data_IF_804458046208
#
_entry.id   IF_804458046208
#
_cell.length_a   1.000
_cell.length_b   1.000
_cell.length_c   1.000
_cell.angle_alpha   90.00
_cell.angle_beta   90.00
_cell.angle_gamma   90.00
#
_symmetry.space_group_name_H-M   'P 1'
#
loop_
_entity.id
_entity.type
_entity.pdbx_description
1 polymer ?
#
# COMPACT_ATOMS: atom_id res chain seq x y z
N UNK A 1 18.11 -32.70 -49.06
CA UNK A 1 18.26 -32.72 -47.59
C UNK A 1 17.11 -32.02 -46.88
N UNK A 2 16.71 -32.60 -46.74
CA UNK A 2 15.27 -31.96 -45.52
C UNK A 2 15.87 -30.99 -44.00
N UNK A 3 15.39 -30.23 -43.56
CA UNK A 3 15.11 -29.70 -42.52
C UNK A 3 13.86 -29.68 -41.56
N UNK A 4 13.59 -30.63 -40.70
CA UNK A 4 12.02 -30.89 -40.23
C UNK A 4 11.28 -29.88 -39.60
N UNK A 5 10.51 -29.78 -39.20
CA UNK A 5 9.08 -28.73 -38.80
C UNK A 5 10.09 -28.75 -37.03
N UNK A 6 9.80 -27.47 -36.69
CA UNK A 6 9.68 -26.80 -35.00
C UNK A 6 8.26 -26.58 -35.07
N UNK A 7 7.06 -27.38 -34.15
CA UNK A 7 5.94 -26.73 -33.29
C UNK A 7 6.20 -25.89 -32.71
N UNK A 8 5.47 -24.17 -32.65
CA UNK A 8 5.67 -23.88 -31.86
C UNK A 8 4.12 -24.24 -30.54
N UNK A 9 4.59 -24.35 -29.21
CA UNK A 9 3.71 -24.50 -28.71
C UNK A 9 2.65 -23.87 -28.63
N UNK A 10 1.14 -23.88 -28.66
CA UNK A 10 0.15 -22.83 -28.23
C UNK A 10 0.27 -22.68 -26.90
N UNK A 11 0.71 -21.49 -26.52
CA UNK A 11 -0.10 -20.78 -25.60
C UNK A 11 -1.35 -20.90 -24.98
N UNK A 12 -1.59 -21.35 -24.42
CA UNK A 12 -3.11 -21.40 -23.44
C UNK A 12 -3.83 -19.90 -23.66
N UNK A 13 -5.07 -20.03 -23.36
CA UNK A 13 -6.00 -19.06 -23.61
C UNK A 13 -5.52 -17.95 -22.69
N UNK A 14 -4.95 -16.95 -23.72
CA UNK A 14 -4.67 -15.64 -23.18
C UNK A 14 -5.62 -14.76 -22.39
N UNK A 15 -5.31 -14.53 -21.28
CA UNK A 15 -6.08 -13.73 -20.26
C UNK A 15 -6.73 -12.77 -21.17
N UNK A 16 -7.74 -12.76 -21.32
CA UNK A 16 -8.95 -11.43 -21.72
C UNK A 16 -8.68 -10.66 -20.86
N UNK A 17 -8.15 -9.43 -20.89
CA UNK A 17 -8.36 -8.06 -20.44
C UNK A 17 -9.71 -7.70 -19.80
N UNK A 18 -11.20 -8.29 -19.26
CA UNK A 18 -11.78 -8.14 -19.00
C UNK A 18 -12.07 -6.85 -18.06
N UNK A 19 -12.36 -5.50 -18.84
CA UNK A 19 -12.96 -4.27 -18.17
C UNK A 19 -13.98 -4.74 -17.97
N UNK A 20 -14.19 -5.04 -16.69
CA UNK A 20 -15.75 -5.30 -15.64
C UNK A 20 -15.59 -4.17 -14.70
N UNK A 21 -16.90 -3.54 -14.84
CA UNK A 21 -17.51 -2.58 -12.99
C UNK A 21 -17.08 -3.37 -12.19
N UNK A 22 -16.54 -2.87 -10.95
CA UNK A 22 -16.37 -3.61 -9.73
C UNK A 22 -17.43 -3.98 -8.79
N UNK A 23 -18.49 -3.83 -9.23
CA UNK A 23 -19.61 -4.10 -8.83
C UNK A 23 -20.71 -5.10 -8.46
N UNK A 24 -20.06 -5.87 -9.63
CA UNK A 24 -20.70 -7.32 -9.90
C UNK A 24 -19.88 -8.37 -8.99
N UNK A 25 -20.84 -8.74 -8.14
CA UNK A 25 -20.44 -10.06 -6.83
C UNK A 25 -19.85 -11.10 -7.56
N UNK A 26 -20.50 -11.54 -8.84
CA UNK A 26 -20.78 -12.68 -9.67
C UNK A 26 -18.96 -12.74 -10.20
N UNK A 27 -18.51 -11.74 -10.81
CA UNK A 27 -17.18 -11.74 -11.58
C UNK A 27 -15.87 -11.69 -9.96
N UNK A 28 -16.08 -11.18 -9.11
CA UNK A 28 -15.32 -10.82 -7.92
C UNK A 28 -15.41 -12.15 -7.32
N UNK A 29 -16.48 -13.30 -7.54
CA UNK A 29 -16.14 -14.11 -6.94
C UNK A 29 -15.43 -15.67 -7.89
N UNK A 30 -15.84 -15.22 -9.37
CA UNK A 30 -15.19 -16.26 -10.42
C UNK A 30 -13.68 -15.96 -10.39
N UNK A 31 -13.19 -14.15 -10.16
CA UNK A 31 -11.80 -13.78 -10.17
C UNK A 31 -11.56 -14.57 -8.88
N UNK A 32 -12.13 -14.76 -8.09
CA UNK A 32 -11.76 -15.22 -6.40
C UNK A 32 -11.48 -16.55 -6.44
N UNK A 33 -12.62 -17.04 -7.22
CA UNK A 33 -11.83 -18.77 -6.90
C UNK A 33 -10.94 -19.43 -8.08
N UNK A 34 -10.76 -18.47 -9.19
CA UNK A 34 -9.39 -18.52 -9.99
C UNK A 34 -8.25 -18.22 -9.46
N UNK A 35 -8.02 -17.63 -8.64
CA UNK A 35 -7.16 -16.87 -7.56
C UNK A 35 -6.80 -17.86 -6.30
N UNK A 36 -7.75 -18.42 -6.02
CA UNK A 36 -7.89 -19.37 -5.10
C UNK A 36 -7.49 -20.65 -5.39
N UNK A 37 -7.64 -20.91 -6.51
CA UNK A 37 -6.47 -21.98 -7.30
C UNK A 37 -5.23 -22.00 -7.70
N UNK A 38 -5.32 -20.56 -8.07
CA UNK A 38 -3.77 -20.03 -8.59
C UNK A 38 -2.61 -19.85 -6.74
N UNK A 39 -3.15 -19.48 -5.80
CA UNK A 39 -2.76 -19.43 -4.47
C UNK A 39 -2.91 -20.31 -4.37
N UNK A 40 -3.60 -21.56 -4.44
CA UNK A 40 -3.30 -23.11 -3.82
C UNK A 40 -2.62 -23.75 -4.90
N UNK A 41 -2.45 -23.74 -5.65
CA UNK A 41 -1.18 -24.08 -6.27
C UNK A 41 0.15 -23.78 -6.07
N UNK A 42 0.04 -22.42 -5.69
CA UNK A 42 1.29 -21.71 -5.16
C UNK A 42 1.73 -22.54 -3.75
N UNK A 43 1.38 -23.49 -3.08
CA UNK A 43 1.19 -24.21 -1.52
C UNK A 43 2.40 -24.80 -1.95
N UNK A 44 3.55 -24.34 -1.84
CA UNK A 44 5.00 -24.64 -1.09
C UNK A 44 4.51 -24.85 0.46
N UNK A 45 4.42 -25.00 0.89
CA UNK A 45 3.94 -25.59 2.70
C UNK A 45 2.87 -24.58 2.86
N UNK A 46 1.43 -25.10 2.84
CA UNK A 46 0.87 -24.59 3.79
C UNK A 46 0.81 -25.20 5.01
N UNK A 47 1.04 -24.98 5.57
CA UNK A 47 1.01 -25.24 7.26
C UNK A 47 0.25 -24.04 7.57
N UNK A 48 -0.93 -24.90 8.09
CA UNK A 48 -1.91 -24.02 9.44
C UNK A 48 -1.69 -22.96 10.18
N UNK A 49 -1.94 -21.76 9.86
CA UNK A 49 -1.90 -20.71 11.12
C UNK A 49 -0.06 -20.49 10.84
N UNK A 50 0.35 -19.42 9.78
CA UNK A 50 1.32 -18.48 9.99
C UNK A 50 1.09 -17.82 11.09
N UNK A 51 1.53 -17.75 12.82
CA UNK A 51 1.37 -16.81 13.45
C UNK A 51 1.93 -15.38 13.08
N UNK A 52 1.98 -14.44 13.75
CA UNK A 52 2.29 -13.06 13.21
C UNK A 52 3.73 -13.12 13.24
N UNK A 53 4.85 -12.89 12.61
CA UNK A 53 6.11 -13.62 12.71
C UNK A 53 6.96 -13.16 13.66
N UNK A 54 7.16 -14.12 15.22
CA UNK A 54 7.95 -13.62 15.77
C UNK A 54 9.34 -12.93 15.68
N UNK A 55 10.11 -11.85 16.48
CA UNK A 55 11.13 -11.94 16.31
C UNK A 55 12.15 -12.74 15.47
N UNK A 56 12.73 -12.20 14.31
CA UNK A 56 13.92 -13.53 13.38
C UNK A 56 13.00 -14.30 12.57
N UNK A 57 11.63 -14.13 11.93
CA UNK A 57 11.27 -14.82 10.90
C UNK A 57 11.81 -13.62 9.77
N UNK A 58 11.71 -14.46 8.50
CA UNK A 58 12.67 -13.48 6.82
C UNK A 58 11.48 -13.38 6.75
N UNK A 59 11.54 -11.82 6.75
CA UNK A 59 10.56 -11.26 5.99
C UNK A 59 10.70 -10.82 4.35
N UNK A 60 9.76 -10.99 3.49
CA UNK A 60 10.38 -9.97 2.35
C UNK A 60 9.75 -9.02 1.70
N UNK A 61 10.74 -8.14 1.96
CA UNK A 61 10.05 -6.47 1.38
C UNK A 61 10.05 -6.11 -0.24
N UNK A 62 9.27 -5.63 -0.47
CA UNK A 62 9.08 -5.39 -1.82
C UNK A 62 9.15 -3.61 -1.74
N UNK A 63 10.48 -3.35 -2.24
CA UNK A 63 10.44 -1.76 -2.46
C UNK A 63 10.69 -1.63 -3.97
N UNK A 64 10.70 -0.17 -4.37
CA UNK A 64 11.31 -0.05 -5.64
C UNK A 64 12.23 1.07 -5.28
N UNK A 65 13.01 1.47 -6.40
CA UNK A 65 14.44 2.43 -6.64
C UNK A 65 13.77 3.73 -6.03
N UNK A 66 13.45 4.15 -4.97
CA UNK A 66 13.24 5.59 -4.70
C UNK A 66 14.19 6.18 -3.74
N UNK A 67 14.54 7.60 -4.02
CA UNK A 67 15.41 7.89 -3.16
C UNK A 67 14.96 8.58 -2.14
N UNK A 68 13.35 9.08 -1.68
CA UNK A 68 12.86 9.55 -1.16
C UNK A 68 12.95 9.41 0.36
N UNK A 69 13.12 10.66 1.07
CA UNK A 69 13.67 10.13 2.84
C UNK A 69 12.57 10.00 3.36
N UNK A 70 11.23 9.75 3.14
CA UNK A 70 10.03 9.34 3.83
C UNK A 70 9.67 7.95 3.06
N UNK A 71 10.08 7.20 2.46
CA UNK A 71 9.73 6.42 1.77
C UNK A 71 11.03 5.48 2.41
N UNK A 72 12.52 5.91 2.40
CA UNK A 72 13.93 5.00 3.08
C UNK A 72 12.91 4.98 4.29
N UNK A 73 12.81 6.20 5.24
CA UNK A 73 11.93 5.58 6.73
C UNK A 73 10.91 4.44 6.84
N UNK A 74 10.22 4.60 5.69
CA UNK A 74 9.32 3.72 5.81
C UNK A 74 9.83 1.89 5.74
N UNK A 75 10.93 2.19 4.90
CA UNK A 75 11.46 1.23 4.31
C UNK A 75 12.51 0.41 5.64
N UNK A 76 12.59 1.48 6.00
CA UNK A 76 13.74 1.38 7.76
C UNK A 76 12.76 0.88 8.85
N UNK A 77 11.35 1.42 8.71
CA UNK A 77 10.95 0.65 10.25
C UNK A 77 10.35 -0.37 9.65
N UNK A 78 9.73 -1.11 8.72
CA UNK A 78 9.54 -2.42 8.00
C UNK A 78 10.79 -3.11 8.21
N UNK A 79 11.88 -3.24 8.34
CA UNK A 79 12.76 -3.33 8.20
C UNK A 79 13.59 -3.54 9.60
N UNK A 80 13.08 -2.54 10.58
CA UNK A 80 13.93 -2.63 12.09
C UNK A 80 13.62 -3.77 13.00
N UNK A 81 12.43 -4.35 12.65
CA UNK A 81 11.73 -5.42 13.62
C UNK A 81 11.86 -6.78 12.91
N UNK A 82 12.43 -7.30 11.78
CA UNK A 82 12.77 -8.19 10.96
C UNK A 82 13.84 -8.01 10.88
N UNK A 83 14.44 -9.89 10.38
CA UNK A 83 15.48 -9.59 10.03
C UNK A 83 15.25 -10.35 8.35
N UNK A 84 15.37 -9.59 7.56
CA UNK A 84 14.15 -9.69 6.57
C UNK A 84 15.08 -9.44 5.04
N UNK A 85 14.93 -10.26 4.00
CA UNK A 85 15.27 -9.94 2.83
C UNK A 85 14.64 -8.80 1.80
N UNK A 86 15.24 -7.88 1.55
CA UNK A 86 14.85 -7.15 0.78
C UNK A 86 14.70 -7.16 -1.14
N UNK A 87 13.93 -7.05 -1.79
CA UNK A 87 13.80 -7.72 -3.17
C UNK A 87 13.19 -5.92 -4.16
N UNK A 88 13.96 -6.08 -5.31
CA UNK A 88 13.40 -4.47 -5.90
C UNK A 88 12.31 -5.65 -6.77
N UNK A 89 11.39 -4.93 -6.80
CA UNK A 89 10.08 -5.38 -7.70
C UNK A 89 9.56 -3.87 -8.54
N UNK A 90 9.97 -3.89 -10.11
CA UNK A 90 9.41 -2.78 -10.43
C UNK A 90 7.44 -3.02 -10.74
N UNK A 91 7.41 -1.49 -10.76
CA UNK A 91 5.76 -1.33 -11.23
C UNK A 91 4.71 -1.57 -9.57
N UNK A 92 3.81 -1.11 -9.44
CA UNK A 92 3.29 -0.76 -8.59
C UNK A 92 2.53 -2.23 -8.34
N UNK A 93 1.82 -2.65 -9.66
CA UNK A 93 0.76 -4.15 -9.59
C UNK A 93 1.53 -4.77 -9.42
N UNK A 94 3.08 -5.07 -9.88
CA UNK A 94 3.80 -6.64 -9.52
C UNK A 94 3.67 -6.55 -7.88
N UNK A 95 4.53 -5.37 -7.29
CA UNK A 95 4.41 -5.37 -5.78
C UNK A 95 2.78 -6.14 -5.10
N UNK A 96 1.86 -5.33 -5.33
CA UNK A 96 0.78 -5.63 -4.84
C UNK A 96 0.07 -7.30 -5.49
N UNK A 97 0.94 -7.85 -6.34
CA UNK A 97 0.60 -9.39 -6.32
C UNK A 97 1.49 -10.04 -6.11
N UNK A 98 2.82 -10.02 -6.25
CA UNK A 98 3.75 -10.68 -4.99
C UNK A 98 3.15 -10.37 -3.37
N UNK A 99 2.60 -9.47 -3.12
CA UNK A 99 1.52 -9.56 -1.76
C UNK A 99 0.70 -10.96 -1.61
N UNK A 100 0.01 -10.57 -2.56
CA UNK A 100 -1.34 -11.38 -2.99
C UNK A 100 -0.66 -12.72 -2.97
N UNK A 101 -0.24 -13.30 -3.89
CA UNK A 101 0.45 -14.65 -4.32
C UNK A 101 1.35 -15.20 -2.58
N UNK A 102 1.55 -14.46 -1.93
CA UNK A 102 2.42 -14.60 -0.95
C UNK A 102 3.86 -14.64 -1.05
N UNK A 103 4.34 -14.18 -1.99
CA UNK A 103 5.96 -14.03 -2.98
C UNK A 103 6.60 -12.93 -2.24
N UNK A 104 5.68 -11.79 -1.15
CA UNK A 104 6.28 -10.46 -0.46
C UNK A 104 5.30 -10.91 0.67
N UNK A 105 5.83 -9.99 1.88
CA UNK A 105 5.10 -9.95 3.06
C UNK A 105 4.68 -8.85 3.14
N UNK A 106 5.45 -7.68 2.95
CA UNK A 106 4.86 -6.30 2.84
C UNK A 106 5.88 -5.24 1.76
N UNK A 107 4.91 -4.38 0.81
CA UNK A 107 5.32 -3.89 -0.05
C UNK A 107 4.75 -2.54 0.18
N UNK A 108 6.23 -1.54 -0.35
CA UNK A 108 6.82 -0.08 -0.34
C UNK A 108 6.26 0.48 -1.26
N UNK A 109 5.36 1.26 -1.87
CA UNK A 109 5.02 1.93 -3.32
C UNK A 109 5.64 3.35 -3.54
N UNK A 110 6.15 4.12 -4.70
CA UNK A 110 6.03 5.42 -4.17
C UNK A 110 5.52 6.43 -4.34
N UNK A 111 5.32 7.57 -4.59
CA UNK A 111 4.62 8.77 -3.91
C UNK A 111 4.23 8.67 -5.39
N UNK A 112 4.69 8.31 -6.38
CA UNK A 112 4.48 8.26 -8.07
C UNK A 112 2.81 7.32 -8.69
N UNK A 113 3.10 6.23 -7.96
CA UNK A 113 1.70 5.65 -7.48
C UNK A 113 0.40 6.18 -8.08
N UNK A 114 -0.38 5.87 -8.52
CA UNK A 114 -1.53 6.57 -9.25
C UNK A 114 -2.66 5.97 -8.13
N UNK A 115 -3.95 6.13 -8.72
CA UNK A 115 -5.29 5.49 -8.44
C UNK A 115 -5.95 4.23 -9.21
N UNK A 116 -5.00 4.95 -10.69
CA UNK A 116 -5.52 3.17 -11.49
C UNK A 116 -4.29 2.41 -11.50
N UNK A 117 -3.42 2.66 -10.63
CA UNK A 117 -1.80 1.62 -10.48
C UNK A 117 -2.15 0.81 -9.17
N UNK A 118 -3.15 1.18 -8.19
CA UNK A 118 -3.40 0.47 -7.32
C UNK A 118 -5.03 -0.15 -7.03
N UNK A 119 -5.88 0.30 -7.93
CA UNK A 119 -7.30 0.24 -7.76
C UNK A 119 -7.66 -1.32 -8.06
N UNK A 120 -7.04 -1.73 -9.17
CA UNK A 120 -7.23 -3.68 -9.30
C UNK A 120 -6.49 -4.57 -8.17
N UNK A 121 -5.14 -4.18 -7.77
CA UNK A 121 -4.23 -4.80 -6.92
C UNK A 121 -5.00 -4.38 -5.79
N UNK A 122 -5.48 -3.73 -4.96
CA UNK A 122 -6.34 -3.32 -3.96
C UNK A 122 -7.13 -4.24 -3.51
N UNK A 123 -7.99 -4.34 -4.52
CA UNK A 123 -9.26 -5.42 -4.48
C UNK A 123 -8.33 -7.10 -4.30
N UNK A 124 -7.30 -7.21 -5.07
CA UNK A 124 -6.30 -8.47 -5.45
C UNK A 124 -5.97 -8.74 -4.08
N UNK A 125 -5.09 -7.74 -2.70
CA UNK A 125 -4.57 -8.04 -1.82
C UNK A 125 -5.55 -8.16 -0.91
N UNK A 126 -6.90 -7.86 -0.58
CA UNK A 126 -7.66 -7.72 0.37
C UNK A 126 -8.18 -9.14 0.08
N UNK A 127 -8.60 -9.43 -1.23
CA UNK A 127 -9.16 -10.96 -1.28
C UNK A 127 -8.26 -11.99 -0.62
N UNK A 128 -7.05 -11.91 -1.13
CA UNK A 128 -6.07 -12.93 -0.36
C UNK A 128 -6.28 -12.92 1.30
N UNK A 129 -7.02 -11.63 1.82
CA UNK A 129 -6.79 -11.56 3.22
C UNK A 129 -5.83 -10.53 4.10
N UNK A 130 -4.57 -9.88 2.89
CA UNK A 130 -3.82 -8.61 3.17
C UNK A 130 -4.88 -7.41 3.26
N UNK A 131 -3.96 -6.14 3.54
CA UNK A 131 -4.20 -5.09 3.24
C UNK A 131 -3.67 -4.04 2.61
N UNK A 132 -4.06 -2.82 1.83
CA UNK A 132 -3.21 -1.78 1.41
C UNK A 132 -3.73 -0.14 1.84
N UNK A 133 -3.14 0.68 2.08
CA UNK A 133 -3.16 1.96 2.51
C UNK A 133 -2.45 2.83 1.97
N UNK A 134 -2.50 3.83 2.23
CA UNK A 134 -1.15 4.91 2.70
C UNK A 134 -0.40 4.74 3.19
N UNK A 135 0.75 5.31 3.32
CA UNK A 135 1.92 5.38 4.77
C UNK A 135 1.32 5.95 6.03
N UNK A 136 0.00 6.47 6.31
CA UNK A 136 -0.41 6.69 7.52
C UNK A 136 -1.90 5.89 7.51
N UNK A 137 -1.98 4.99 6.91
CA UNK A 137 -2.91 3.62 7.52
C UNK A 137 -4.29 4.35 7.28
N UNK A 138 -4.30 5.55 6.48
CA UNK A 138 -5.69 5.50 5.67
C UNK A 138 -5.64 5.27 4.42
N UNK A 139 -7.38 4.54 3.88
CA UNK A 139 -7.80 3.95 2.99
C UNK A 139 -7.22 4.81 1.63
N UNK A 140 -7.30 4.34 0.55
CA UNK A 140 -7.12 5.38 -0.98
C UNK A 140 -8.54 5.62 -1.32
N UNK A 141 -8.70 6.75 -1.68
CA UNK A 141 -9.41 7.29 -2.40
C UNK A 141 -9.58 6.97 -3.39
N UNK A 142 -10.20 6.53 -4.25
CA UNK A 142 -10.25 6.03 -5.70
C UNK A 142 -11.62 7.24 -6.47
N UNK A 143 -11.24 8.68 -6.66
CA UNK A 143 -11.68 9.38 -7.54
C UNK A 143 -11.84 9.23 -8.80
N UNK A 144 -12.86 9.18 -9.84
CA UNK A 144 -12.52 9.41 -11.22
C UNK A 144 -12.22 10.98 -11.78
N UNK A 145 -12.71 12.03 -10.96
CA UNK A 145 -12.65 13.14 -11.18
C UNK A 145 -12.30 14.03 -9.99
N UNK A 146 -11.07 14.11 -9.48
CA UNK A 146 -10.28 14.48 -8.29
C UNK A 146 -9.78 16.12 -8.54
N UNK A 147 -10.44 17.18 -7.47
CA UNK A 147 -10.26 18.25 -7.68
C UNK A 147 -9.57 18.79 -6.85
N UNK A 148 -8.30 19.76 -6.83
CA UNK A 148 -7.37 20.09 -6.38
C UNK A 148 -7.67 20.61 -4.84
N UNK A 149 -6.62 20.11 -4.10
CA UNK A 149 -5.92 19.69 -3.84
C UNK A 149 -5.56 17.83 -4.08
N UNK A 150 -6.26 17.34 -4.31
CA UNK A 150 -6.66 15.91 -4.77
C UNK A 150 -5.80 15.99 -6.19
N UNK A 151 -5.24 14.78 -6.54
CA UNK A 151 -4.63 14.45 -7.27
C UNK A 151 -5.17 12.83 -8.25
N UNK A 152 -4.62 12.65 -9.25
CA UNK A 152 -4.78 10.93 -9.41
C UNK A 152 -3.56 10.10 -8.78
N UNK A 153 -2.39 11.09 -8.40
CA UNK A 153 -1.28 10.82 -7.50
C UNK A 153 -1.85 10.10 -5.75
N UNK A 154 -1.04 9.13 -5.59
CA UNK A 154 -0.76 8.33 -4.13
C UNK A 154 0.47 9.55 -3.42
N UNK A 155 -0.25 10.61 -3.40
CA UNK A 155 1.00 11.81 -2.77
C UNK A 155 1.28 11.45 -1.35
N UNK A 156 0.17 10.22 -0.19
CA UNK A 156 1.22 10.29 0.50
C UNK A 156 1.29 8.61 0.95
N UNK A 157 1.48 8.17 -0.48
CA UNK A 157 2.53 7.14 -0.47
C UNK A 157 1.08 5.41 -0.57
N UNK A 158 2.16 4.12 -0.65
CA UNK A 158 1.08 3.09 -0.54
C UNK A 158 1.79 2.28 -0.03
N UNK A 159 1.43 1.45 1.11
CA UNK A 159 1.77 0.35 1.56
C UNK A 159 1.04 -0.67 1.59
N UNK A 160 1.37 -2.12 1.27
CA UNK A 160 1.00 -3.40 1.62
C UNK A 160 1.29 -4.56 2.13
N UNK A 161 0.38 -5.39 2.77
CA UNK A 161 0.61 -6.08 3.59
C UNK A 161 -0.04 -7.27 3.18
N UNK A 162 0.53 -8.56 3.41
CA UNK A 162 -0.22 -10.11 3.85
C UNK A 162 -1.08 -9.95 4.94
N UNK A 163 -1.93 -10.99 5.09
CA UNK A 163 -2.68 -11.27 6.15
C UNK A 163 -2.00 -11.00 7.93
N UNK A 164 -1.04 -11.98 7.84
CA UNK A 164 -0.11 -11.83 8.92
C UNK A 164 0.69 -10.84 8.94
N UNK A 165 0.72 -9.98 8.28
CA UNK A 165 1.51 -8.71 8.12
C UNK A 165 0.87 -7.04 8.34
N UNK A 166 -0.20 -7.36 8.69
CA UNK A 166 -1.09 -6.02 9.10
C UNK A 166 -0.79 -5.75 10.17
N UNK A 167 -0.49 -5.67 11.19
CA UNK A 167 0.50 -5.85 12.60
C UNK A 167 1.70 -4.91 12.23
N UNK A 168 3.08 -5.02 11.53
CA UNK A 168 3.82 -4.65 10.80
C UNK A 168 3.56 -3.30 10.35
N UNK A 169 2.73 -4.19 9.08
CA UNK A 169 2.25 -2.50 8.40
C UNK A 169 1.90 -1.19 9.29
N UNK A 170 0.54 -1.53 10.58
CA UNK A 170 0.21 -0.72 11.44
C UNK A 170 1.54 -0.34 11.85
N UNK A 171 2.40 -0.75 12.73
CA UNK A 171 3.76 -0.07 13.22
C UNK A 171 4.64 0.68 12.47
N UNK A 172 4.64 0.40 11.31
CA UNK A 172 5.45 1.59 9.99
C UNK A 172 4.22 2.58 9.74
N UNK A 173 3.19 2.19 9.73
CA UNK A 173 2.10 3.66 9.54
C UNK A 173 2.14 4.48 10.87
N UNK A 174 2.15 4.14 11.89
CA UNK A 174 2.25 4.96 13.86
C UNK A 174 3.38 5.28 13.26
N UNK A 175 4.87 5.02 12.91
CA UNK A 175 5.68 5.87 12.85
C UNK A 175 6.27 6.40 11.71
N UNK A 176 5.42 6.70 10.89
CA UNK A 176 5.14 7.71 9.45
C UNK A 176 4.47 8.81 10.37
N UNK A 177 3.39 8.53 10.88
CA UNK A 177 2.34 9.77 11.59
C UNK A 177 3.57 10.15 12.57
N UNK A 178 4.62 9.72 13.09
CA UNK A 178 5.18 10.46 14.01
C UNK A 178 6.90 11.52 13.37
N UNK A 179 6.81 10.99 11.92
CA UNK A 179 7.89 11.40 11.31
C UNK A 179 7.56 12.87 10.10
N UNK A 180 8.51 13.90 10.50
CA UNK A 180 8.37 15.28 10.11
C UNK A 180 7.84 15.30 8.69
N UNK A 181 9.47 14.22 7.86
CA UNK A 181 9.48 14.01 6.48
C UNK A 181 8.39 13.60 5.79
N UNK A 182 7.48 12.62 6.29
CA UNK A 182 6.14 12.00 6.38
C UNK A 182 5.20 12.95 6.19
N UNK A 183 5.14 13.52 7.23
CA UNK A 183 3.73 14.89 7.71
C UNK A 183 4.00 16.03 6.62
N UNK A 184 5.37 15.93 6.03
CA UNK A 184 4.97 17.29 5.08
C UNK A 184 4.41 16.83 3.60
N UNK A 185 4.42 14.83 3.45
CA UNK A 185 3.40 15.31 2.24
C UNK A 185 1.76 15.66 2.51
N UNK A 186 1.48 16.26 4.25
CA UNK A 186 -0.05 16.31 4.16
C UNK A 186 0.10 17.84 4.18
N UNK A 187 0.91 18.91 3.60
CA UNK A 187 1.14 19.84 3.22
C UNK A 187 0.14 20.62 2.38
N UNK A 188 -0.41 19.81 1.01
CA UNK A 188 -1.68 20.00 0.25
C UNK A 188 -3.04 20.47 1.12
N UNK A 189 -2.85 19.87 2.10
CA UNK A 189 -4.37 19.58 2.73
C UNK A 189 -4.37 20.49 4.13
N UNK A 190 -2.84 21.20 4.34
CA UNK A 190 -2.90 22.40 5.25
C UNK A 190 -2.21 21.85 6.61
N UNK A 191 -0.96 20.46 6.68
CA UNK A 191 -0.12 20.50 7.40
C UNK A 191 1.27 21.90 7.28
N UNK A 192 1.34 22.19 8.58
CA UNK A 192 1.91 23.33 8.57
C UNK A 192 3.09 22.66 9.53
N UNK A 193 4.27 22.09 9.21
CA UNK A 193 5.99 22.01 10.09
C UNK A 193 5.92 22.85 10.99
N UNK A 194 6.19 22.62 12.47
CA UNK A 194 6.85 23.57 13.07
C UNK A 194 5.43 24.93 13.45
N UNK A 195 4.72 24.66 14.43
CA UNK A 195 4.56 25.72 15.34
C UNK A 195 5.64 26.28 16.49
N UNK A 196 6.56 27.13 15.94
CA UNK A 196 7.52 27.47 16.51
C UNK A 196 7.08 28.84 17.21
N UNK A 197 6.43 28.91 18.60
CA UNK A 197 6.71 29.89 19.72
C UNK A 197 7.32 31.60 18.99
N UNK A 198 6.61 31.95 18.50
CA UNK A 198 6.83 33.45 18.30
C UNK A 198 5.95 34.30 17.88
N UNK A 199 5.34 34.68 18.28
CA UNK A 199 4.08 35.83 18.17
C UNK A 199 3.76 35.76 20.26
N UNK A 200 4.29 37.00 20.75
CA UNK A 200 4.25 37.26 22.05
C UNK A 200 2.79 38.52 21.59
N UNK A 201 1.76 37.57 22.37
CA UNK A 201 0.74 38.59 23.07
C UNK A 201 -0.35 37.79 23.24
N UNK A 202 -0.47 37.48 24.73
CA UNK A 202 -1.64 37.49 25.73
C UNK A 202 -3.04 36.35 24.85
N UNK A 203 -3.25 35.17 25.33
CA UNK A 203 -4.19 34.60 26.58
C UNK A 203 -3.42 33.13 26.58
N UNK A 204 -3.97 33.35 27.85
CA UNK A 204 -2.83 31.21 28.35
C UNK A 204 -4.49 30.22 28.46
N UNK A 205 -4.39 30.04 27.61
CA UNK A 205 -5.59 28.76 27.45
C UNK A 205 -5.30 27.93 26.01
N UNK A 206 -4.62 27.93 25.77
CA UNK A 206 -4.25 26.72 24.35
C UNK A 206 -3.27 25.19 24.80
N UNK A 207 -4.54 24.54 25.46
CA UNK A 207 -3.91 23.16 25.46
C UNK A 207 -2.52 22.24 24.67
N UNK A 208 -1.49 22.43 24.99
CA UNK A 208 -0.12 21.73 24.29
C UNK A 208 -1.04 20.51 23.49
N UNK A 209 -1.59 20.87 22.07
CA UNK A 209 -2.31 19.62 21.85
C UNK A 209 -1.46 18.50 21.07
N UNK A 210 -2.36 17.72 21.62
CA UNK A 210 -0.80 15.85 21.15
C UNK A 210 -0.67 16.07 19.93
N UNK A 211 0.26 15.37 19.09
CA UNK A 211 1.08 15.56 17.72
C UNK A 211 0.54 14.75 16.98
N UNK A 212 -0.08 13.67 18.10
CA UNK A 212 -1.03 12.38 17.90
C UNK A 212 -2.21 12.96 16.89
N UNK A 213 -3.01 13.72 18.10
CA UNK A 213 -4.35 14.16 17.62
C UNK A 213 -4.19 15.14 16.54
N UNK A 214 -3.02 15.96 16.60
CA UNK A 214 -3.66 17.53 15.27
C UNK A 214 -3.33 16.24 13.99
N UNK A 215 -2.14 15.41 14.16
CA UNK A 215 -2.52 14.16 12.89
C UNK A 215 -3.99 14.00 12.57
N UNK A 216 -3.86 13.13 13.22
CA UNK A 216 -5.48 12.41 12.94
C UNK A 216 -6.50 13.22 12.69
N UNK A 217 -6.62 14.35 13.29
CA UNK A 217 -7.94 15.41 12.52
C UNK A 217 -7.84 15.73 11.35
N UNK A 218 -6.53 15.86 10.79
CA UNK A 218 -5.39 16.41 9.46
C UNK A 218 -6.16 14.86 8.47
N UNK A 219 -5.79 13.68 8.80
CA UNK A 219 -6.06 12.87 8.16
C UNK A 219 -7.68 12.63 7.70
N UNK A 220 -8.17 12.85 8.98
CA UNK A 220 -9.30 13.01 8.69
C UNK A 220 -10.52 14.22 7.73
N UNK A 221 -9.95 14.79 8.04
CA UNK A 221 -9.75 16.45 7.22
C UNK A 221 -9.75 15.82 5.57
N UNK A 222 -8.74 15.38 5.28
CA UNK A 222 -8.24 14.71 3.73
C UNK A 222 -8.78 13.54 3.76
N UNK A 223 -9.39 12.44 4.49
CA UNK A 223 -10.42 11.85 3.63
C UNK A 223 -11.64 11.90 3.19
N UNK A 224 -12.51 13.09 4.35
CA UNK A 224 -13.44 13.80 4.12
C UNK A 224 -13.48 14.77 2.74
N UNK A 225 -12.57 15.24 2.39
CA UNK A 225 -11.87 15.87 1.33
C UNK A 225 -11.94 15.43 0.08
N UNK A 226 -11.13 13.95 0.39
CA UNK A 226 -11.13 13.05 -0.83
C UNK A 226 -12.19 12.74 -1.28
N UNK A 227 -13.22 12.18 -0.22
CA UNK A 227 -14.38 11.90 -0.57
C UNK A 227 -15.60 12.81 -1.34
N UNK A 228 -15.38 13.82 -0.72
CA UNK A 228 -16.63 15.08 -1.01
C UNK A 228 -16.72 15.26 -2.85
N UNK A 229 -15.97 14.38 -3.29
CA UNK A 229 -15.89 14.74 -4.79
C UNK A 229 -15.99 13.57 -5.41
N UNK A 230 -16.87 12.97 -4.50
CA UNK A 230 -17.06 11.07 -5.44
C UNK A 230 -18.71 11.37 -6.03
#
# INVERSE_FOLDING_TARGET
NPIHGGCIPSLGPRPLLVTGDVSDPTLTRAYQSSLTSAVSRNKRSTATGRSVPGRGQSMLLSTGDTSDPALTRAFTASSSNTSGRSILLGGTGQKCLAIAEGRADIAIMNFLSSAWDTCAPEALVRASGGDLTDLFGRRIVYNSSPNPPNSFLNNCGVIASGEEFKGLQRDVCDEMRGDSLALEKLEPWGWVSGSNSGEENGDATGSEEDLAERVDRMLDLRQRTLRAGL
#
